data_IF_746075424968
#
_entry.id   IF_746075424968
#
_cell.length_a   1.000
_cell.length_b   1.000
_cell.length_c   1.000
_cell.angle_alpha   90.00
_cell.angle_beta   90.00
_cell.angle_gamma   90.00
#
_symmetry.space_group_name_H-M   'P 1'
#
loop_
_entity.id
_entity.type
_entity.pdbx_description
1 polymer ?
#
# COMPACT_ATOMS: atom_id res chain seq x y z
N UNK A 1 -12.19 -5.70 -14.50
CA UNK A 1 -10.89 -6.44 -14.79
C UNK A 1 -10.56 -7.09 -13.70
N UNK A 2 -10.48 -8.28 -13.68
CA UNK A 2 -10.02 -9.24 -12.75
C UNK A 2 -8.89 -8.88 -12.32
N UNK A 3 -8.09 -8.75 -12.83
CA UNK A 3 -6.31 -8.52 -12.69
C UNK A 3 -6.65 -7.38 -11.32
N UNK A 4 -7.11 -6.26 -12.37
CA UNK A 4 -7.02 -4.93 -11.08
C UNK A 4 -7.78 -4.87 -10.01
N UNK A 5 -8.60 -5.50 -9.72
CA UNK A 5 -9.48 -6.14 -8.59
C UNK A 5 -8.56 -6.83 -8.04
N UNK A 6 -7.54 -8.25 -8.06
CA UNK A 6 -7.23 -9.05 -6.81
C UNK A 6 -5.61 -7.37 -6.78
N UNK A 7 -4.92 -7.14 -7.68
CA UNK A 7 -3.96 -6.42 -7.19
C UNK A 7 -4.78 -5.15 -5.76
N UNK A 8 -5.57 -4.35 -6.42
CA UNK A 8 -6.40 -3.73 -5.64
C UNK A 8 -6.40 -4.24 -4.28
N UNK A 9 -7.46 -5.78 -4.14
CA UNK A 9 -7.05 -6.78 -2.80
C UNK A 9 -5.38 -6.58 -1.84
N UNK A 10 -4.47 -6.86 -3.32
CA UNK A 10 -3.28 -6.76 -2.49
C UNK A 10 -2.79 -5.62 -1.80
N UNK A 11 -3.01 -4.74 -2.42
CA UNK A 11 -2.54 -3.29 -2.00
C UNK A 11 -3.52 -3.19 -0.73
N UNK A 12 -4.68 -3.25 -0.39
CA UNK A 12 -5.20 -3.18 0.57
C UNK A 12 -4.67 -3.99 1.81
N UNK A 13 -4.41 -5.65 1.77
CA UNK A 13 -3.64 -5.90 2.11
C UNK A 13 -2.22 -5.75 2.79
N UNK A 14 -1.43 -5.35 1.59
CA UNK A 14 -0.28 -4.85 1.93
C UNK A 14 -0.20 -3.56 3.14
N UNK A 15 -1.16 -2.79 3.13
CA UNK A 15 -1.40 -1.77 3.87
C UNK A 15 -1.46 -1.93 5.69
N UNK A 16 -2.32 -2.92 5.39
CA UNK A 16 -3.10 -3.47 6.70
C UNK A 16 -1.62 -4.33 7.26
N UNK A 17 -0.84 -5.54 6.77
CA UNK A 17 0.69 -5.85 6.83
C UNK A 17 1.38 -4.67 7.23
N UNK A 18 1.37 -3.61 6.95
CA UNK A 18 2.76 -2.75 6.83
C UNK A 18 2.04 -1.61 8.61
N UNK A 19 0.66 -1.52 8.77
CA UNK A 19 0.06 -1.22 9.86
C UNK A 19 0.34 -2.07 11.03
N UNK A 20 0.33 -3.48 10.51
CA UNK A 20 0.55 -4.58 12.01
C UNK A 20 1.90 -4.92 12.16
N UNK A 21 3.03 -4.37 11.19
CA UNK A 21 4.31 -4.47 11.68
C UNK A 21 4.85 -3.39 12.38
N UNK A 22 4.10 -2.19 12.23
CA UNK A 22 4.75 -0.97 12.82
C UNK A 22 4.04 -1.25 14.18
N UNK A 23 2.70 -1.64 14.50
CA UNK A 23 2.21 -1.80 16.03
C UNK A 23 3.26 -3.15 16.73
N UNK A 24 3.58 -4.10 16.36
CA UNK A 24 4.52 -4.89 16.65
C UNK A 24 6.13 -4.33 17.00
N UNK A 25 6.60 -3.64 15.93
CA UNK A 25 7.76 -2.65 16.09
C UNK A 25 7.86 -1.90 17.77
N UNK A 26 6.61 -0.97 17.71
CA UNK A 26 6.67 -0.50 18.42
C UNK A 26 5.83 -1.43 20.31
N UNK A 27 5.69 -2.23 20.05
CA UNK A 27 5.23 -3.07 21.31
C UNK A 27 6.63 -3.69 21.58
N UNK A 28 7.37 -4.36 20.82
CA UNK A 28 8.95 -4.86 21.03
C UNK A 28 10.35 -4.07 21.19
N UNK A 29 9.93 -2.41 21.43
CA UNK A 29 10.54 -1.40 21.53
C UNK A 29 10.52 -0.92 23.21
N UNK A 30 8.87 -1.23 23.64
CA UNK A 30 8.45 -1.09 24.92
C UNK A 30 9.67 -2.49 25.96
N UNK A 31 9.75 -3.08 25.57
CA UNK A 31 10.50 -4.32 26.12
C UNK A 31 12.50 -4.15 25.99
N UNK A 32 13.22 -3.26 25.04
CA UNK A 32 14.21 -2.94 24.74
C UNK A 32 14.43 -2.03 26.21
N UNK A 33 16.19 -1.68 26.48
CA UNK A 33 16.16 -1.09 27.25
C UNK A 33 17.83 -0.01 27.42
N UNK A 34 18.25 0.82 27.94
CA UNK A 34 19.41 1.88 27.28
C UNK A 34 19.70 2.15 26.02
N UNK A 35 20.67 1.88 25.61
CA UNK A 35 21.37 2.79 24.41
C UNK A 35 20.53 1.54 23.54
N UNK A 36 20.61 0.51 23.53
CA UNK A 36 19.58 -0.47 22.44
C UNK A 36 18.40 0.36 22.06
N UNK A 37 17.81 0.22 23.21
CA UNK A 37 16.28 0.98 22.80
C UNK A 37 16.05 2.22 22.12
N UNK A 38 17.30 3.18 22.48
CA UNK A 38 17.07 3.96 21.75
C UNK A 38 17.34 4.53 20.66
N UNK A 39 18.43 3.29 20.35
CA UNK A 39 19.11 3.21 18.39
C UNK A 39 18.34 2.50 18.12
N UNK A 40 16.99 1.52 18.44
CA UNK A 40 15.81 1.08 17.84
C UNK A 40 14.84 1.76 17.81
N UNK A 41 14.58 2.55 19.07
CA UNK A 41 13.60 3.89 18.62
C UNK A 41 14.08 4.77 17.62
N UNK A 42 14.98 5.26 16.95
CA UNK A 42 15.81 5.93 16.03
C UNK A 42 15.09 4.99 14.86
N UNK A 43 15.38 3.91 14.42
CA UNK A 43 15.32 3.20 13.59
C UNK A 43 13.68 2.61 13.28
N UNK A 44 12.64 2.49 14.43
CA UNK A 44 11.19 2.98 14.16
C UNK A 44 10.96 3.77 13.33
N UNK A 45 11.12 5.34 14.10
CA UNK A 45 11.07 6.65 13.62
C UNK A 45 11.86 6.70 11.86
N UNK A 46 12.63 5.92 11.55
CA UNK A 46 12.77 6.38 10.28
C UNK A 46 11.79 5.35 9.52
N UNK A 47 11.76 3.76 9.82
CA UNK A 47 10.82 2.76 9.55
C UNK A 47 9.53 3.44 9.30
N UNK A 48 8.91 4.41 10.32
CA UNK A 48 7.31 4.86 9.85
C UNK A 48 7.33 6.32 8.55
N UNK A 49 8.59 6.69 8.60
CA UNK A 49 8.67 7.92 7.42
C UNK A 49 8.43 6.83 6.49
N UNK A 50 9.31 5.47 5.64
CA UNK A 50 9.41 4.94 4.97
C UNK A 50 7.92 3.95 4.78
N UNK A 51 7.27 3.81 6.15
CA UNK A 51 6.10 3.06 5.70
C UNK A 51 5.04 4.19 5.35
N UNK A 52 5.11 5.40 6.03
CA UNK A 52 4.12 6.08 5.20
C UNK A 52 4.36 6.59 3.74
N UNK A 53 5.48 6.68 3.73
CA UNK A 53 5.80 6.87 2.11
C UNK A 53 5.33 5.57 0.83
N UNK A 54 5.60 4.34 1.68
CA UNK A 54 4.72 3.32 1.02
C UNK A 54 3.02 3.39 0.67
N UNK A 55 3.00 3.61 2.04
CA UNK A 55 1.51 3.93 1.78
C UNK A 55 0.54 4.81 0.93
N UNK A 56 1.58 5.96 0.65
CA UNK A 56 1.29 7.01 -0.40
C UNK A 56 1.26 6.34 -1.92
N UNK A 57 2.91 5.61 -2.02
CA UNK A 57 2.40 5.14 -3.25
C UNK A 57 2.27 3.88 -3.65
N UNK A 58 1.50 3.41 -2.57
CA UNK A 58 0.32 2.24 -2.62
C UNK A 58 -1.32 2.61 -3.22
N UNK A 59 -1.25 3.81 -2.33
CA UNK A 59 -2.76 4.57 -3.06
C UNK A 59 -2.53 5.29 -4.13
N UNK A 60 -1.39 6.06 -4.54
CA UNK A 60 -1.24 6.52 -5.87
C UNK A 60 -1.13 5.59 -7.12
N UNK A 61 -0.57 4.20 -6.93
CA UNK A 61 -1.04 2.98 -8.15
C UNK A 61 -2.27 2.60 -7.90
N UNK A 62 -2.99 2.15 -6.59
CA UNK A 62 -4.37 1.86 -6.98
C UNK A 62 -4.94 2.99 -8.22
N UNK A 63 -4.81 3.93 -7.30
CA UNK A 63 -5.44 5.34 -8.32
C UNK A 63 -5.39 5.33 -9.98
N UNK A 64 -4.08 4.68 -10.03
CA UNK A 64 -3.71 5.03 -11.30
C UNK A 64 -4.52 3.35 -12.03
N UNK A 65 -4.48 2.60 -11.08
CA UNK A 65 -4.65 1.57 -11.83
C UNK A 65 -6.52 1.44 -12.00
N UNK A 66 -7.12 1.69 -11.10
CA UNK A 66 -8.94 2.36 -11.12
C UNK A 66 -8.76 3.01 -12.20
N UNK A 67 -8.01 4.06 -12.46
CA UNK A 67 -8.55 5.27 -13.91
C UNK A 67 -7.78 4.06 -14.93
N UNK A 68 -6.80 3.32 -15.11
CA UNK A 68 -6.86 2.25 -16.22
C UNK A 68 -7.78 1.56 -16.71
N UNK A 69 -8.23 1.03 -15.36
CA UNK A 69 -8.91 -0.05 -15.66
C UNK A 69 -10.86 0.43 -16.65
N UNK A 70 -10.76 1.80 -15.51
CA UNK A 70 -12.12 2.82 -16.16
C UNK A 70 -11.30 2.86 -17.73
N UNK A 71 -10.66 3.25 -18.19
CA UNK A 71 -10.53 3.75 -20.11
C UNK A 71 -10.51 1.94 -20.36
N UNK A 72 -10.09 1.50 -20.26
CA UNK A 72 -10.42 0.25 -20.84
C UNK A 72 -11.52 -0.46 -20.93
N UNK A 73 -12.39 0.12 -20.02
CA UNK A 73 -13.93 -0.05 -20.23
C UNK A 73 -14.61 0.84 -21.11
N UNK A 74 -14.21 1.80 -21.16
CA UNK A 74 -14.41 2.70 -22.16
C UNK A 74 -13.99 2.44 -23.83
N UNK A 75 -13.04 2.08 -23.20
CA UNK A 75 -12.27 1.64 -25.21
C UNK A 75 -13.21 0.51 -25.63
N UNK A 76 -13.59 -0.48 -24.56
CA UNK A 76 -14.43 -1.88 -25.05
C UNK A 76 -15.72 -1.63 -25.38
N UNK A 77 -16.61 -0.84 -24.37
CA UNK A 77 -17.64 0.11 -25.09
C UNK A 77 -17.71 0.69 -26.15
N UNK A 78 -16.87 1.66 -26.78
CA UNK A 78 -16.48 2.13 -27.65
C UNK A 78 -16.35 1.25 -28.93
N UNK A 79 -15.31 0.32 -28.69
CA UNK A 79 -15.12 -0.83 -29.79
C UNK A 79 -16.74 -1.75 -30.17
N UNK A 80 -17.53 -1.76 -29.29
CA UNK A 80 -19.03 -2.44 -29.31
C UNK A 80 -19.63 -1.43 -30.31
N UNK A 81 -19.55 -0.05 -30.16
CA UNK A 81 -20.58 0.69 -30.88
C UNK A 81 -19.94 1.04 -32.34
N UNK A 82 -18.82 0.53 -32.81
CA UNK A 82 -18.46 0.68 -33.92
C UNK A 82 -18.47 -0.75 -34.45
N UNK A 83 -18.86 -2.23 -33.80
CA UNK A 83 -19.36 -3.10 -34.64
C UNK A 83 -20.71 -3.68 -34.73
N UNK A 84 -21.51 -2.66 -34.09
CA UNK A 84 -23.00 -2.55 -33.90
C UNK A 84 -23.54 -1.77 -35.31
#
# INVERSE_FOLDING_TARGET
MAANGTIQATIGRLKSEVDTLHSQLIALQDSWQGQAATSFQELVVRWRTTSDAVDAQLGELGSALAFAAQQYSEIEQSNQRLFL
#
